data_IF_343722968948
#
_entry.id   IF_343722968948
#
_cell.length_a   1.000
_cell.length_b   1.000
_cell.length_c   1.000
_cell.angle_alpha   90.00
_cell.angle_beta   90.00
_cell.angle_gamma   90.00
#
_symmetry.space_group_name_H-M   'P 1'
#
loop_
_entity.id
_entity.type
_entity.pdbx_description
1 polymer ?
#
# COMPACT_ATOMS: atom_id res chain seq x y z
N UNK A 1 -7.33 47.28 37.34
CA UNK A 1 -6.29 47.61 38.16
C UNK A 1 -5.24 47.05 38.16
N UNK A 2 -3.53 47.80 37.39
CA UNK A 2 -2.31 47.99 37.70
C UNK A 2 -1.52 46.41 37.70
N UNK A 3 -0.76 46.40 36.85
CA UNK A 3 0.20 47.05 36.71
C UNK A 3 1.33 46.66 35.62
N UNK A 4 1.70 47.74 34.75
CA UNK A 4 2.78 47.34 33.33
C UNK A 4 3.60 47.37 34.36
N UNK A 5 4.99 46.13 33.60
CA UNK A 5 6.32 46.46 33.82
C UNK A 5 7.15 46.35 32.42
N UNK A 6 7.40 47.33 32.17
CA UNK A 6 8.79 47.59 31.22
C UNK A 6 10.30 47.40 31.49
N UNK A 7 10.79 46.33 30.75
CA UNK A 7 11.71 46.16 30.82
C UNK A 7 12.82 46.41 29.50
N UNK A 8 13.17 47.50 29.33
CA UNK A 8 13.88 47.48 28.11
C UNK A 8 15.49 47.10 28.52
N UNK A 9 16.09 46.40 27.68
CA UNK A 9 17.64 46.22 27.83
C UNK A 9 18.13 46.43 26.22
N UNK A 10 19.38 47.17 25.91
CA UNK A 10 20.13 47.58 24.99
C UNK A 10 20.23 46.61 24.27
N UNK A 11 20.08 47.29 23.39
CA UNK A 11 21.20 46.76 21.72
C UNK A 11 22.21 46.66 22.23
N UNK A 12 22.96 45.68 21.32
CA UNK A 12 24.05 45.39 21.20
C UNK A 12 24.86 45.01 19.50
N UNK A 13 24.80 45.91 18.86
CA UNK A 13 25.41 45.40 17.24
C UNK A 13 26.47 45.35 17.15
N UNK A 14 26.30 43.22 17.11
CA UNK A 14 27.89 43.26 16.99
C UNK A 14 27.84 42.59 15.81
N UNK A 15 28.35 43.28 14.44
CA UNK A 15 28.52 43.26 13.40
C UNK A 15 29.49 42.11 13.17
N UNK A 16 29.24 41.13 13.15
CA UNK A 16 30.26 39.57 13.06
C UNK A 16 30.21 39.39 11.58
N UNK A 17 30.70 40.06 10.52
CA UNK A 17 31.30 39.80 9.39
C UNK A 17 30.97 38.02 9.27
N UNK A 18 29.71 37.35 8.37
CA UNK A 18 29.77 35.86 8.05
C UNK A 18 30.94 36.39 7.13
N UNK A 19 32.25 36.05 7.13
CA UNK A 19 33.43 35.54 6.10
C UNK A 19 32.55 34.15 5.33
N UNK A 20 32.15 34.45 4.63
CA UNK A 20 31.16 33.24 3.70
C UNK A 20 32.60 32.35 3.02
N UNK A 21 33.34 31.85 3.94
CA UNK A 21 34.02 30.68 3.29
C UNK A 21 33.69 29.63 1.88
N UNK A 22 33.58 30.51 1.01
CA UNK A 22 33.57 29.77 -0.24
C UNK A 22 34.48 28.72 0.19
N UNK A 23 33.93 27.12 0.35
CA UNK A 23 35.42 26.22 0.14
C UNK A 23 35.31 26.00 -1.18
N UNK A 24 36.46 26.96 -1.73
CA UNK A 24 37.12 26.59 -2.52
C UNK A 24 36.73 24.78 -3.11
N UNK A 25 36.09 24.10 -3.61
CA UNK A 25 35.85 22.81 -4.03
C UNK A 25 37.68 22.13 -4.65
N UNK A 26 37.92 21.77 -4.08
CA UNK A 26 39.78 21.37 -4.38
C UNK A 26 39.36 20.38 -5.44
N UNK A 27 40.11 20.50 -6.61
CA UNK A 27 40.03 20.35 -7.50
C UNK A 27 40.87 18.49 -7.26
N UNK A 28 40.03 17.96 -7.12
CA UNK A 28 40.61 16.35 -6.47
C UNK A 28 40.41 15.47 -7.75
N UNK A 29 41.49 14.42 -8.02
CA UNK A 29 41.26 13.51 -8.22
C UNK A 29 40.14 12.66 -7.86
N UNK A 30 39.59 11.97 -8.53
CA UNK A 30 38.42 11.04 -7.90
C UNK A 30 38.33 9.58 -8.68
N UNK A 31 38.33 8.80 -8.12
CA UNK A 31 38.41 7.05 -8.49
C UNK A 31 37.22 7.40 -9.57
N UNK A 32 37.54 6.60 -10.85
CA UNK A 32 36.62 5.85 -12.30
C UNK A 32 35.01 6.02 -11.34
N UNK A 33 34.15 6.78 -11.64
CA UNK A 33 32.70 6.41 -12.24
C UNK A 33 32.10 6.76 -13.26
N UNK A 34 30.75 6.20 -13.06
CA UNK A 34 29.74 6.54 -14.08
C UNK A 34 27.94 6.69 -13.45
N UNK A 35 27.31 7.55 -14.22
CA UNK A 35 26.47 7.79 -13.40
C UNK A 35 25.46 6.61 -14.17
N UNK A 36 24.66 5.78 -14.15
CA UNK A 36 23.69 5.23 -14.51
C UNK A 36 22.41 5.56 -14.11
N UNK A 37 21.66 5.92 -15.21
CA UNK A 37 19.65 6.62 -15.35
C UNK A 37 18.77 5.12 -14.74
N UNK A 38 18.51 4.77 -13.96
CA UNK A 38 17.33 3.62 -14.10
C UNK A 38 16.35 4.47 -13.79
N UNK A 39 15.21 3.66 -14.87
CA UNK A 39 14.23 4.54 -14.93
C UNK A 39 13.07 3.42 -14.65
N UNK A 40 11.76 3.77 -14.40
CA UNK A 40 10.55 3.02 -13.62
C UNK A 40 9.40 4.32 -14.00
N UNK A 41 7.95 3.78 -13.76
CA UNK A 41 6.75 4.06 -13.41
C UNK A 41 6.18 3.76 -12.68
N UNK A 42 5.68 4.79 -11.35
CA UNK A 42 4.92 4.80 -10.09
C UNK A 42 3.80 4.05 -10.50
N UNK A 43 3.70 2.61 -9.63
CA UNK A 43 2.27 2.01 -9.44
C UNK A 43 1.63 2.42 -7.98
N UNK A 44 0.39 1.90 -7.84
CA UNK A 44 -0.09 2.06 -6.37
C UNK A 44 0.62 0.89 -5.28
N UNK A 45 0.62 0.98 -4.21
CA UNK A 45 1.65 0.00 -3.28
C UNK A 45 0.22 -1.21 -3.37
N UNK A 46 -1.02 -1.43 -3.13
CA UNK A 46 -2.14 -2.20 -3.98
C UNK A 46 -2.73 -1.75 -5.13
N UNK A 47 -3.21 -2.95 -5.88
CA UNK A 47 -4.56 -2.70 -6.68
C UNK A 47 -4.99 -4.03 -6.41
N UNK A 48 -6.61 -4.00 -6.83
CA UNK A 48 -7.56 -5.61 -7.02
C UNK A 48 -7.99 -4.50 -7.96
N UNK A 49 -8.96 -6.13 -8.71
CA UNK A 49 -10.14 -6.09 -9.34
C UNK A 49 -10.93 -6.70 -8.68
N UNK A 50 -12.15 -5.80 -8.10
CA UNK A 50 -13.05 -5.92 -7.35
C UNK A 50 -14.51 -6.93 -8.57
N UNK A 51 -14.87 -8.07 -8.17
CA UNK A 51 -15.70 -8.52 -9.48
C UNK A 51 -17.10 -8.89 -8.78
N UNK A 52 -18.11 -9.22 -9.46
CA UNK A 52 -19.26 -9.45 -8.43
C UNK A 52 -19.66 -10.88 -8.04
N UNK A 53 -20.06 -10.95 -7.06
CA UNK A 53 -19.71 -12.41 -5.99
C UNK A 53 -21.27 -12.72 -6.52
N UNK A 54 -22.69 -12.17 -6.87
CA UNK A 54 -23.52 -12.72 -7.03
C UNK A 54 -23.79 -12.29 -8.79
N UNK A 55 -24.82 -12.92 -9.54
CA UNK A 55 -25.75 -12.65 -11.06
C UNK A 55 -26.64 -11.59 -10.29
N UNK A 56 -26.97 -10.66 -11.31
CA UNK A 56 -28.09 -9.44 -10.63
C UNK A 56 -27.47 -8.45 -11.78
N UNK A 57 -28.79 -7.69 -11.84
CA UNK A 57 -28.81 -6.07 -12.08
C UNK A 57 -28.29 -5.08 -11.70
N UNK A 58 -27.25 -4.49 -12.20
CA UNK A 58 -26.57 -2.98 -11.02
C UNK A 58 -27.88 -2.09 -11.13
N UNK A 59 -28.19 -1.53 -9.66
CA UNK A 59 -29.27 -0.62 -9.74
C UNK A 59 -28.68 0.56 -9.34
N UNK A 60 -27.46 0.54 -8.85
CA UNK A 60 -26.92 2.01 -8.37
C UNK A 60 -25.86 1.56 -8.33
N UNK A 61 -24.56 2.93 -9.01
CA UNK A 61 -23.31 2.95 -9.17
C UNK A 61 -22.83 4.14 -8.10
N UNK A 62 -22.19 3.91 -7.00
CA UNK A 62 -21.40 4.85 -6.32
C UNK A 62 -20.42 5.55 -6.28
N UNK A 63 -19.57 5.09 -6.79
CA UNK A 63 -17.81 5.58 -6.82
C UNK A 63 -18.25 5.66 -8.63
N UNK A 64 -16.92 6.74 -9.55
CA UNK A 64 -16.58 6.43 -10.81
C UNK A 64 -15.16 7.33 -11.02
N UNK A 65 -14.51 6.93 -12.14
CA UNK A 65 -13.19 6.45 -12.15
C UNK A 65 -12.32 7.99 -11.93
N UNK A 66 -11.59 8.01 -10.60
CA UNK A 66 -11.11 8.68 -9.98
C UNK A 66 -11.44 9.31 -8.76
N UNK A 67 -12.97 8.11 -8.38
CA UNK A 67 -13.16 8.99 -6.82
C UNK A 67 -12.68 7.95 -5.98
N UNK A 68 -12.44 8.44 -4.60
CA UNK A 68 -11.54 8.03 -3.43
C UNK A 68 -13.13 7.42 -2.87
N UNK A 69 -12.51 5.94 -2.29
CA UNK A 69 -13.91 5.61 -1.57
C UNK A 69 -14.01 5.30 -0.33
N UNK A 70 -15.09 5.75 0.00
CA UNK A 70 -15.81 5.97 1.61
C UNK A 70 -16.12 4.50 2.13
N UNK A 71 -16.68 4.96 3.13
CA UNK A 71 -17.53 3.51 3.46
C UNK A 71 -18.77 3.00 2.79
N UNK A 72 -19.07 3.41 1.80
CA UNK A 72 -20.57 3.04 0.67
C UNK A 72 -19.74 1.34 -0.14
N UNK A 73 -20.99 0.96 -0.59
CA UNK A 73 -20.49 0.05 -1.65
C UNK A 73 -19.90 0.19 -3.11
N UNK A 74 -19.02 -0.39 -3.91
CA UNK A 74 -18.55 -0.16 -5.11
C UNK A 74 -20.26 0.69 -5.81
N UNK A 75 -21.05 -0.61 -6.23
CA UNK A 75 -22.07 -0.71 -6.40
C UNK A 75 -23.28 -1.41 -5.85
N UNK A 76 -24.58 -1.29 -6.34
CA UNK A 76 -25.46 -2.26 -5.30
C UNK A 76 -25.96 -3.03 -6.66
N UNK A 77 -26.01 -4.64 -6.34
CA UNK A 77 -26.75 -5.95 -7.21
C UNK A 77 -27.91 -5.37 -6.29
N UNK A 78 -29.46 -5.86 -7.78
CA UNK A 78 -30.65 -5.98 -7.00
C UNK A 78 -30.56 -6.88 -6.08
N UNK A 79 -30.85 -6.67 -4.81
CA UNK A 79 -31.27 -7.25 -3.98
C UNK A 79 -32.81 -8.31 -3.44
N UNK A 80 -33.39 -7.72 -4.70
CA UNK A 80 -35.06 -7.78 -4.59
C UNK A 80 -35.31 -9.17 -3.93
N UNK A 81 -35.07 -10.24 -4.59
CA UNK A 81 -34.87 -11.75 -4.11
C UNK A 81 -34.45 -12.08 -3.04
N UNK A 82 -33.15 -11.81 -2.53
CA UNK A 82 -32.49 -11.88 -1.22
C UNK A 82 -33.27 -11.09 -0.47
N UNK A 83 -34.01 -10.28 -0.01
CA UNK A 83 -34.75 -9.30 0.60
C UNK A 83 -36.27 -10.44 1.02
N UNK A 84 -36.46 -10.92 -0.29
CA UNK A 84 -38.09 -11.92 -0.01
C UNK A 84 -37.39 -13.13 0.60
N UNK A 85 -36.28 -13.51 0.48
CA UNK A 85 -36.26 -14.87 1.00
C UNK A 85 -36.01 -14.41 2.37
N UNK A 86 -35.29 -13.38 2.88
CA UNK A 86 -34.90 -12.95 4.22
C UNK A 86 -36.62 -12.61 4.84
N UNK A 87 -37.44 -11.97 4.36
CA UNK A 87 -38.57 -11.77 4.73
C UNK A 87 -39.13 -13.09 4.71
N UNK A 88 -38.98 -14.24 4.05
CA UNK A 88 -39.93 -15.66 4.08
C UNK A 88 -39.37 -16.49 5.38
N UNK A 89 -38.20 -16.32 5.74
CA UNK A 89 -36.95 -16.85 7.02
C UNK A 89 -37.75 -16.43 8.25
N UNK A 90 -37.84 -15.23 8.10
CA UNK A 90 -37.96 -14.46 9.19
C UNK A 90 -40.08 -14.87 9.95
N UNK A 91 -40.58 -15.22 8.88
CA UNK A 91 -41.80 -15.39 9.31
C UNK A 91 -41.87 -16.80 9.25
N UNK A 92 -40.77 -17.82 8.81
CA UNK A 92 -40.48 -18.82 9.53
C UNK A 92 -40.38 -19.22 10.81
N UNK A 93 -39.56 -18.29 10.98
CA UNK A 93 -38.93 -17.90 12.68
C UNK A 93 -39.63 -18.01 13.23
N UNK A 94 -40.47 -16.72 13.42
CA UNK A 94 -41.64 -16.29 13.87
C UNK A 94 -42.62 -17.64 14.14
N UNK A 95 -43.35 -18.28 13.28
CA UNK A 95 -43.80 -19.67 13.78
C UNK A 95 -43.90 -20.88 14.30
N UNK A 96 -42.30 -21.45 13.76
CA UNK A 96 -41.27 -22.08 14.30
C UNK A 96 -41.21 -21.48 16.26
N UNK A 97 -41.05 -20.26 16.54
CA UNK A 97 -40.95 -19.28 18.17
C UNK A 97 -42.16 -20.18 18.58
N UNK A 98 -43.69 -19.77 18.38
CA UNK A 98 -44.81 -19.86 18.80
C UNK A 98 -45.08 -21.24 18.88
N UNK A 99 -44.63 -22.40 17.90
CA UNK A 99 -44.86 -23.87 18.31
C UNK A 99 -43.75 -24.41 19.40
N UNK A 100 -42.59 -23.75 19.60
CA UNK A 100 -41.85 -23.92 20.95
C UNK A 100 -42.76 -23.73 21.85
N UNK A 101 -43.18 -22.27 22.00
CA UNK A 101 -43.66 -21.79 23.10
C UNK A 101 -45.10 -22.89 23.38
N UNK A 102 -46.12 -23.48 22.44
CA UNK A 102 -47.05 -24.24 22.61
C UNK A 102 -46.77 -25.43 22.82
N UNK A 103 -45.56 -26.09 22.83
CA UNK A 103 -44.54 -27.17 23.11
C UNK A 103 -43.81 -26.76 24.13
N UNK A 104 -43.60 -26.22 25.26
CA UNK A 104 -43.14 -25.67 26.11
C UNK A 104 -44.62 -25.76 27.12
N UNK A 105 -45.99 -25.27 26.81
CA UNK A 105 -46.73 -24.90 27.89
C UNK A 105 -47.42 -26.38 28.00
N UNK A 106 -47.35 -26.93 27.07
CA UNK A 106 -47.91 -28.63 26.63
C UNK A 106 -47.37 -28.99 28.16
N UNK A 107 -46.01 -28.99 27.97
CA UNK A 107 -45.04 -30.06 28.58
C UNK A 107 -45.06 -29.25 30.13
N UNK A 108 -45.20 -28.24 30.41
CA UNK A 108 -45.57 -27.39 31.64
C UNK A 108 -46.74 -27.88 32.48
N UNK A 109 -47.52 -28.25 31.54
CA UNK A 109 -49.14 -28.64 32.30
C UNK A 109 -48.53 -30.32 32.46
N UNK A 110 -48.62 -30.93 31.06
CA UNK A 110 -48.51 -32.53 31.86
C UNK A 110 -46.77 -32.85 32.73
N UNK A 111 -46.09 -31.94 32.92
CA UNK A 111 -45.45 -32.03 34.45
C UNK A 111 -46.34 -31.83 35.67
N UNK A 112 -46.54 -30.87 35.83
CA UNK A 112 -47.83 -30.25 37.02
C UNK A 112 -49.06 -31.49 37.22
N UNK A 113 -49.51 -32.53 35.94
CA UNK A 113 -50.40 -33.54 36.24
C UNK A 113 -49.33 -34.67 36.72
N UNK A 114 -48.08 -35.22 35.74
CA UNK A 114 -47.27 -35.98 36.20
C UNK A 114 -47.32 -35.97 38.18
N UNK A 115 -46.65 -34.80 38.60
CA UNK A 115 -46.24 -34.36 40.16
C UNK A 115 -47.46 -34.73 41.05
N UNK A 116 -48.47 -34.57 40.49
CA UNK A 116 -49.83 -34.51 41.25
C UNK A 116 -50.62 -36.07 41.27
N UNK A 117 -50.07 -36.88 40.10
CA UNK A 117 -50.30 -38.38 40.00
C UNK A 117 -49.30 -38.95 40.67
N UNK A 118 -48.37 -38.80 41.25
CA UNK A 118 -46.77 -39.26 41.44
C UNK A 118 -46.89 -39.61 42.88
N UNK A 119 -47.90 -38.15 43.59
CA UNK A 119 -48.25 -37.98 45.26
C UNK A 119 -49.25 -39.14 45.21
N UNK A 120 -50.41 -38.88 44.15
CA UNK A 120 -51.72 -39.88 44.58
C UNK A 120 -51.41 -41.45 44.57
N UNK A 121 -50.30 -41.89 43.49
CA UNK A 121 -49.67 -43.25 43.22
C UNK A 121 -49.37 -43.80 44.73
N UNK A 122 -48.46 -43.06 45.44
CA UNK A 122 -47.91 -43.46 46.78
C UNK A 122 -49.11 -43.45 47.60
N UNK A 123 -49.91 -42.85 47.84
CA UNK A 123 -51.55 -43.25 48.58
C UNK A 123 -52.26 -44.19 48.13
N UNK A 124 -52.17 -44.69 46.86
CA UNK A 124 -52.88 -45.79 46.95
C UNK A 124 -54.27 -45.21 46.19
N UNK A 125 -54.09 -44.07 45.60
CA UNK A 125 -55.76 -43.96 44.68
C UNK A 125 -55.23 -43.25 43.07
N UNK A 126 -54.69 -44.23 42.73
CA UNK A 126 -54.56 -43.93 41.20
C UNK A 126 -53.85 -45.15 40.40
N UNK A 127 -54.36 -46.38 39.56
CA UNK A 127 -53.51 -47.08 39.28
C UNK A 127 -52.20 -46.76 38.49
N UNK A 128 -51.11 -48.04 38.52
CA UNK A 128 -49.85 -47.97 37.84
C UNK A 128 -49.81 -47.41 36.69
N UNK A 129 -50.57 -47.64 36.02
CA UNK A 129 -50.73 -47.94 34.29
C UNK A 129 -51.08 -46.46 34.13
N UNK A 130 -52.27 -45.76 34.77
CA UNK A 130 -52.25 -44.41 34.28
C UNK A 130 -51.48 -43.38 34.89
N UNK A 131 -50.55 -43.86 35.84
CA UNK A 131 -48.97 -42.95 36.10
C UNK A 131 -48.10 -43.23 34.91
N UNK A 132 -48.36 -44.52 34.71
CA UNK A 132 -47.25 -44.78 33.88
C UNK A 132 -47.15 -44.14 32.08
N UNK A 133 -48.54 -43.92 31.67
CA UNK A 133 -49.31 -43.46 30.82
C UNK A 133 -49.19 -41.51 30.68
N UNK A 134 -48.87 -41.13 32.06
CA UNK A 134 -48.53 -39.82 31.77
C UNK A 134 -47.40 -39.44 32.20
N UNK A 135 -46.59 -40.31 32.56
CA UNK A 135 -45.15 -40.42 32.71
C UNK A 135 -44.98 -40.36 31.23
N UNK A 136 -45.32 -41.41 30.18
CA UNK A 136 -44.58 -40.95 28.82
C UNK A 136 -45.28 -40.29 27.91
N UNK A 137 -46.75 -39.56 28.25
CA UNK A 137 -47.13 -37.91 27.98
C UNK A 137 -46.07 -37.06 28.23
N UNK A 138 -45.80 -37.03 29.63
CA UNK A 138 -44.40 -35.63 29.55
C UNK A 138 -43.13 -35.90 28.58
N UNK A 139 -42.74 -37.24 28.91
CA UNK A 139 -41.21 -37.51 27.98
C UNK A 139 -41.67 -37.07 26.86
N UNK A 140 -42.46 -37.52 26.18
CA UNK A 140 -42.66 -36.82 24.69
C UNK A 140 -42.85 -35.83 24.55
N UNK A 141 -44.04 -34.85 25.36
CA UNK A 141 -43.85 -33.78 25.25
C UNK A 141 -42.43 -32.86 25.81
N UNK A 142 -41.33 -33.51 26.32
CA UNK A 142 -39.65 -33.11 26.73
C UNK A 142 -39.08 -33.47 25.53
N UNK A 143 -39.49 -34.35 24.65
CA UNK A 143 -38.63 -34.48 23.15
C UNK A 143 -39.56 -33.49 22.25
N UNK A 144 -40.53 -33.27 22.06
CA UNK A 144 -41.44 -32.27 21.34
C UNK A 144 -40.39 -30.67 21.28
N UNK A 145 -40.25 -30.58 22.40
CA UNK A 145 -39.60 -29.09 22.87
C UNK A 145 -38.38 -29.04 21.97
N UNK A 146 -37.81 -30.41 22.31
CA UNK A 146 -36.20 -30.23 21.74
C UNK A 146 -36.33 -30.63 20.49
N UNK A 147 -37.30 -31.08 19.71
CA UNK A 147 -37.91 -31.06 18.18
C UNK A 147 -37.40 -29.69 17.91
N UNK A 148 -39.13 -28.86 18.67
CA UNK A 148 -39.12 -27.78 17.95
C UNK A 148 -37.94 -26.61 17.98
N UNK A 149 -37.43 -26.89 19.20
CA UNK A 149 -36.06 -26.08 19.19
C UNK A 149 -34.55 -26.19 18.49
N UNK A 150 -34.71 -27.47 18.15
CA UNK A 150 -33.51 -27.94 16.99
C UNK A 150 -34.22 -27.33 15.71
N UNK A 151 -35.36 -27.52 15.17
CA UNK A 151 -36.34 -26.86 13.85
C UNK A 151 -36.08 -24.75 13.82
N UNK A 152 -36.37 -24.23 15.49
CA UNK A 152 -36.31 -22.90 15.53
C UNK A 152 -34.55 -22.95 15.00
N UNK A 153 -33.57 -23.07 15.39
CA UNK A 153 -32.25 -23.17 15.14
C UNK A 153 -32.01 -23.27 14.02
N UNK A 154 -31.85 -24.16 13.40
CA UNK A 154 -31.98 -24.34 12.13
C UNK A 154 -31.69 -23.35 11.00
N UNK A 155 -33.24 -22.73 11.29
CA UNK A 155 -33.59 -21.45 10.91
C UNK A 155 -33.54 -20.36 10.90
N UNK A 156 -32.72 -20.36 12.17
CA UNK A 156 -31.63 -18.87 12.41
C UNK A 156 -30.10 -18.98 11.95
N UNK A 157 -29.84 -20.30 11.74
CA UNK A 157 -28.42 -20.67 10.90
C UNK A 157 -28.88 -20.46 9.60
N UNK A 158 -29.55 -20.61 8.84
CA UNK A 158 -30.74 -20.39 7.58
C UNK A 158 -30.31 -19.00 7.72
N UNK A 159 -31.20 -18.07 8.15
CA UNK A 159 -31.25 -16.27 8.14
C UNK A 159 -29.50 -15.85 8.06
N UNK A 160 -28.38 -16.61 8.70
CA UNK A 160 -27.61 -15.83 9.21
C UNK A 160 -27.03 -16.16 7.46
N UNK A 161 -27.13 -17.17 7.45
CA UNK A 161 -26.65 -17.75 5.18
C UNK A 161 -26.67 -17.00 4.62
N UNK A 162 -28.35 -16.11 4.61
CA UNK A 162 -28.76 -15.75 3.79
C UNK A 162 -28.73 -14.12 4.05
N UNK A 163 -28.43 -13.56 5.05
CA UNK A 163 -28.04 -12.18 5.66
C UNK A 163 -26.34 -12.22 5.13
N UNK A 164 -25.75 -12.81 4.97
CA UNK A 164 -24.41 -13.49 3.95
C UNK A 164 -24.32 -13.12 2.69
N UNK A 165 -25.18 -13.90 1.83
CA UNK A 165 -25.37 -13.36 1.02
C UNK A 165 -25.63 -12.25 0.52
N UNK A 166 -26.64 -11.58 1.24
CA UNK A 166 -27.21 -10.33 1.21
C UNK A 166 -26.13 -9.18 0.96
N UNK A 167 -25.03 -9.67 1.48
CA UNK A 167 -23.95 -8.70 2.02
C UNK A 167 -23.16 -8.73 0.42
N UNK A 168 -23.19 -9.56 -0.45
CA UNK A 168 -22.07 -9.93 -1.51
C UNK A 168 -23.07 -9.13 -2.29
N UNK A 169 -24.44 -8.76 -2.38
CA UNK A 169 -25.37 -7.59 -3.07
C UNK A 169 -24.58 -6.24 -2.94
N UNK A 170 -23.38 -6.40 -2.45
CA UNK A 170 -23.19 -4.82 -2.33
C UNK A 170 -21.53 -4.86 -1.65
N UNK A 171 -20.79 -5.36 -3.18
CA UNK A 171 -19.67 -5.47 -2.89
C UNK A 171 -18.88 -3.91 -2.43
N UNK A 172 -17.62 -3.99 -1.59
CA UNK A 172 -16.83 -3.25 -0.90
C UNK A 172 -15.67 -2.96 -1.44
N UNK A 173 -14.63 -2.27 -1.32
CA UNK A 173 -13.48 -1.81 -1.29
C UNK A 173 -12.87 -1.23 -0.27
N UNK A 174 -11.54 -1.07 0.37
CA UNK A 174 -11.16 -0.33 1.79
C UNK A 174 -11.49 0.87 1.52
N UNK A 175 -11.53 1.58 2.45
CA UNK A 175 -11.53 2.86 2.61
C UNK A 175 -10.30 3.84 2.28
N UNK A 176 -10.63 4.86 1.56
CA UNK A 176 -9.59 5.11 1.09
C UNK A 176 -8.40 5.59 0.16
N UNK A 177 -8.99 4.19 -0.86
CA UNK A 177 -8.49 3.56 -1.86
C UNK A 177 -9.22 4.03 -3.24
N UNK A 178 -8.59 4.59 -4.80
CA UNK A 178 -9.06 4.88 -5.38
C UNK A 178 -9.63 4.14 -6.63
N UNK A 179 -10.93 4.43 -7.64
CA UNK A 179 -10.96 3.44 -8.27
C UNK A 179 -10.11 4.28 -9.53
N UNK A 180 -9.63 2.92 -10.20
CA UNK A 180 -8.65 2.76 -11.23
C UNK A 180 -9.49 2.72 -12.66
N UNK A 181 -10.29 2.10 -12.61
CA UNK A 181 -11.18 1.68 -14.23
C UNK A 181 -12.44 1.04 -13.87
N UNK A 182 -13.25 1.63 -14.14
CA UNK A 182 -14.66 0.94 -14.18
C UNK A 182 -15.45 -0.03 -15.80
N UNK A 183 -15.93 -1.30 -14.69
CA UNK A 183 -16.21 -2.06 -16.26
C UNK A 183 -17.26 -2.06 -16.08
N UNK A 184 -18.50 -1.01 -15.11
CA UNK A 184 -20.08 -1.56 -15.26
C UNK A 184 -20.81 -0.34 -15.03
N UNK A 185 -21.93 -0.43 -15.88
CA UNK A 185 -22.83 1.00 -15.68
C UNK A 185 -23.69 0.48 -14.69
N UNK A 186 -25.11 1.38 -14.15
CA UNK A 186 -26.01 1.16 -13.75
C UNK A 186 -27.09 0.36 -14.86
N UNK A 187 -27.75 -0.47 -14.47
CA UNK A 187 -28.66 -1.07 -15.82
C UNK A 187 -28.26 -2.16 -16.13
N UNK A 188 -26.96 -1.99 -16.17
CA UNK A 188 -25.93 -3.60 -16.80
C UNK A 188 -26.56 -4.55 -15.78
N UNK A 189 -26.92 -6.00 -16.41
CA UNK A 189 -26.57 -7.12 -15.65
C UNK A 189 -25.47 -7.97 -15.75
N UNK A 190 -24.44 -8.43 -14.60
CA UNK A 190 -23.60 -8.86 -14.10
C UNK A 190 -23.92 -10.12 -13.86
N UNK A 191 -22.60 -11.41 -14.19
CA UNK A 191 -22.53 -12.59 -13.70
C UNK A 191 -21.85 -12.39 -12.48
N UNK A 192 -22.17 -13.30 -11.56
CA UNK A 192 -20.71 -13.90 -10.82
C UNK A 192 -19.46 -14.07 -11.66
N UNK A 193 -18.39 -13.05 -11.00
CA UNK A 193 -17.11 -13.44 -10.91
C UNK A 193 -17.06 -11.70 -12.04
N UNK A 194 -17.95 -11.56 -12.75
CA UNK A 194 -17.54 -10.21 -13.50
C UNK A 194 -16.99 -9.13 -13.60
N UNK A 195 -16.07 -8.55 -13.96
CA UNK A 195 -15.17 -7.28 -12.81
C UNK A 195 -16.09 -6.17 -13.25
N UNK A 196 -16.10 -5.81 -11.71
CA UNK A 196 -17.02 -4.32 -11.63
C UNK A 196 -15.75 -2.82 -11.43
N UNK A 197 -14.80 -3.16 -11.15
CA UNK A 197 -14.42 -1.91 -10.91
C UNK A 197 -12.68 -2.50 -10.43
N UNK A 198 -11.56 -1.54 -10.77
CA UNK A 198 -10.40 -1.72 -10.46
C UNK A 198 -10.16 -1.06 -9.57
N UNK A 199 -9.46 -1.36 -8.42
CA UNK A 199 -8.96 -0.07 -7.35
C UNK A 199 -7.75 -0.33 -6.74
N UNK A 200 -7.01 0.87 -6.28
CA UNK A 200 -5.87 0.62 -6.10
C UNK A 200 -5.51 2.17 -4.93
N UNK A 201 -4.54 1.70 -3.71
CA UNK A 201 -4.18 2.44 -2.55
C UNK A 201 -3.05 3.45 -3.41
N UNK A 202 -3.34 4.36 -3.72
CA UNK A 202 -2.42 5.64 -4.65
C UNK A 202 -1.61 6.23 -3.48
N UNK A 203 -2.33 6.50 -2.24
CA UNK A 203 -1.52 7.12 -1.19
C UNK A 203 -0.28 7.02 -0.82
N UNK A 204 0.45 5.54 -1.27
CA UNK A 204 2.13 5.42 -1.50
C UNK A 204 1.74 4.76 -2.72
N UNK A 205 3.00 4.80 -3.32
CA UNK A 205 3.74 4.50 -4.81
C UNK A 205 4.43 4.00 -4.72
N UNK A 206 4.76 2.79 -5.55
CA UNK A 206 5.67 2.05 -5.75
C UNK A 206 6.36 1.90 -6.95
N UNK A 207 7.29 2.11 -7.09
CA UNK A 207 8.77 1.83 -8.18
C UNK A 207 9.15 0.91 -8.57
N UNK A 208 8.70 0.03 -9.68
CA UNK A 208 9.61 -1.41 -9.60
C UNK A 208 10.46 -1.30 -10.69
N UNK A 209 11.65 -1.67 -10.12
CA UNK A 209 12.53 -1.58 -11.34
C UNK A 209 13.59 -2.91 -11.06
N UNK A 210 14.46 -3.43 -12.41
CA UNK A 210 15.13 -4.78 -12.70
C UNK A 210 16.87 -4.01 -12.47
N UNK A 211 17.23 -4.36 -11.30
CA UNK A 211 18.71 -3.52 -11.28
C UNK A 211 19.74 -5.02 -11.01
N UNK A 212 20.95 -4.83 -11.47
CA UNK A 212 21.91 -5.50 -11.13
C UNK A 212 22.77 -5.43 -9.60
N UNK A 213 22.78 -6.55 -9.11
CA UNK A 213 23.51 -6.82 -7.75
C UNK A 213 24.58 -5.44 -7.53
N UNK A 214 25.45 -5.08 -8.65
CA UNK A 214 25.83 -3.73 -8.16
C UNK A 214 25.14 -2.42 -8.01
N UNK A 215 24.32 -2.06 -9.19
CA UNK A 215 23.18 -1.25 -9.01
C UNK A 215 22.36 -1.04 -7.55
N UNK A 216 22.10 -2.65 -7.38
CA UNK A 216 21.39 -2.35 -6.18
C UNK A 216 22.45 -2.13 -4.66
N UNK A 217 23.31 -2.19 -4.81
CA UNK A 217 24.68 -2.14 -3.85
C UNK A 217 24.29 -0.61 -3.82
N UNK A 218 24.77 0.33 -4.92
CA UNK A 218 24.66 1.66 -4.84
C UNK A 218 23.40 2.20 -4.80
N UNK A 219 22.54 1.80 -4.99
CA UNK A 219 20.81 2.22 -4.85
C UNK A 219 20.60 2.28 -3.11
N UNK A 220 21.52 1.39 -2.52
CA UNK A 220 21.19 1.72 -0.60
C UNK A 220 21.72 2.43 -0.31
N UNK A 221 22.74 2.98 -0.97
CA UNK A 221 23.76 4.28 -0.55
C UNK A 221 22.76 6.06 -1.02
N UNK A 222 21.83 6.01 -1.42
CA UNK A 222 21.23 6.90 -2.27
C UNK A 222 19.65 7.29 -1.65
N UNK A 223 18.89 8.34 -1.53
CA UNK A 223 17.75 8.23 -0.96
C UNK A 223 17.02 9.63 -1.82
N UNK A 224 17.49 10.09 -2.71
CA UNK A 224 16.96 11.09 -3.61
C UNK A 224 17.20 10.52 -5.28
N UNK A 225 16.22 11.07 -5.84
CA UNK A 225 14.98 10.34 -6.87
C UNK A 225 14.33 11.70 -7.52
N UNK A 226 13.92 11.39 -8.81
CA UNK A 226 13.13 12.48 -9.59
C UNK A 226 11.67 11.54 -9.77
N UNK A 227 10.33 12.09 -9.31
CA UNK A 227 9.16 11.49 -9.92
C UNK A 227 8.39 12.42 -10.72
N UNK A 228 8.25 12.45 -11.63
CA UNK A 228 7.36 13.26 -12.49
C UNK A 228 8.35 14.78 -12.55
N UNK A 229 9.40 14.22 -12.47
CA UNK A 229 10.54 15.97 -12.41
C UNK A 229 10.50 16.85 -11.38
N UNK A 230 10.21 15.86 -10.20
CA UNK A 230 10.25 16.35 -8.68
C UNK A 230 11.48 15.60 -8.30
N UNK A 231 12.09 16.24 -7.61
CA UNK A 231 13.04 15.60 -5.97
C UNK A 231 11.95 14.80 -5.54
N UNK A 232 12.40 13.55 -5.01
CA UNK A 232 11.29 12.62 -3.92
C UNK A 232 12.55 12.10 -3.03
N UNK A 233 12.02 12.08 -2.27
CA UNK A 233 13.12 10.89 -1.39
C UNK A 233 12.21 9.26 -1.35
N UNK A 234 12.98 8.01 -1.08
CA UNK A 234 12.36 6.90 -1.38
C UNK A 234 12.64 5.91 -0.65
N UNK A 235 12.62 4.90 -0.20
CA UNK A 235 13.47 3.66 0.23
C UNK A 235 13.32 2.54 -0.23
N UNK A 236 14.02 1.31 -0.08
CA UNK A 236 13.95 -0.07 -0.33
C UNK A 236 12.99 -0.70 0.01
N UNK A 237 11.76 -1.33 -0.44
CA UNK A 237 10.26 -1.31 -0.26
C UNK A 237 10.41 -3.13 0.05
N UNK A 238 10.94 -3.67 -1.51
CA UNK A 238 10.94 -5.19 -1.39
C UNK A 238 12.37 -5.50 -2.67
N UNK A 239 12.76 -6.77 -2.53
CA UNK A 239 14.23 -6.99 -2.89
C UNK A 239 13.87 -8.44 -3.16
N UNK A 240 13.49 -9.22 -4.32
CA UNK A 240 13.71 -10.26 -5.14
C UNK A 240 14.51 -11.39 -4.38
N UNK A 241 14.36 -12.11 -3.35
CA UNK A 241 15.51 -13.11 -3.22
C UNK A 241 16.05 -13.91 -4.34
N UNK A 242 15.47 -13.76 -5.76
CA UNK A 242 16.15 -14.82 -6.78
C UNK A 242 16.25 -13.69 -7.96
N UNK A 243 17.60 -13.97 -8.86
CA UNK A 243 17.84 -13.69 -9.99
C UNK A 243 16.80 -13.89 -11.28
N UNK A 244 15.89 -12.78 -11.77
CA UNK A 244 15.99 -13.84 -13.25
C UNK A 244 16.91 -13.98 -13.93
N UNK A 245 15.78 -15.06 -14.21
CA UNK A 245 17.11 -16.37 -15.34
C UNK A 245 17.52 -15.74 -16.93
N UNK A 246 16.69 -14.85 -16.87
CA UNK A 246 17.10 -14.44 -18.97
C UNK A 246 18.11 -13.28 -18.89
N UNK A 247 17.52 -12.30 -17.53
CA UNK A 247 18.02 -10.66 -17.64
C UNK A 247 19.32 -11.10 -16.32
N UNK A 248 19.27 -11.59 -15.57
CA UNK A 248 20.33 -12.15 -14.61
C UNK A 248 20.13 -10.90 -13.74
N UNK A 249 19.02 -9.74 -13.56
CA UNK A 249 18.64 -8.84 -12.73
C UNK A 249 17.68 -9.33 -11.70
N UNK A 250 17.71 -7.99 -10.69
CA UNK A 250 17.01 -8.45 -9.27
C UNK A 250 15.99 -7.81 -9.52
N UNK A 251 14.67 -8.29 -8.93
CA UNK A 251 13.63 -7.45 -9.39
C UNK A 251 13.42 -6.54 -7.71
N UNK A 252 13.17 -5.57 -7.74
CA UNK A 252 13.21 -4.36 -6.77
C UNK A 252 11.38 -3.34 -6.87
N UNK A 253 11.42 -3.21 -5.64
CA UNK A 253 10.53 -1.88 -5.08
C UNK A 253 10.96 -0.76 -4.36
N UNK A 254 11.04 0.30 -5.02
CA UNK A 254 11.34 1.22 -4.26
C UNK A 254 9.81 1.93 -3.63
N UNK A 255 9.72 2.08 -2.28
CA UNK A 255 8.61 3.13 -1.88
C UNK A 255 8.90 4.49 -1.87
N UNK A 256 8.18 5.38 -2.50
CA UNK A 256 8.06 6.77 -2.63
C UNK A 256 8.04 7.04 -1.15
N UNK A 257 8.38 7.40 -0.11
CA UNK A 257 8.28 8.37 1.47
C UNK A 257 7.01 9.32 0.99
N UNK A 258 7.23 10.53 0.32
CA UNK A 258 6.27 11.86 0.14
C UNK A 258 6.71 12.52 -1.31
N UNK A 259 5.76 12.77 -1.78
CA UNK A 259 5.33 13.01 -3.29
C UNK A 259 4.26 13.81 -3.09
N UNK A 260 4.33 15.48 -3.49
CA UNK A 260 3.39 16.64 -3.34
C UNK A 260 2.54 16.69 -4.52
N UNK A 261 2.83 16.11 -5.74
CA UNK A 261 2.20 15.99 -6.87
C UNK A 261 0.47 15.06 -6.68
N UNK A 262 0.05 14.97 -7.55
CA UNK A 262 -0.98 14.26 -8.17
C UNK A 262 -0.57 12.66 -7.86
N UNK A 263 -1.09 12.12 -7.24
CA UNK A 263 -0.68 10.82 -7.04
C UNK A 263 -1.40 9.61 -7.89
N UNK A 264 -0.45 9.51 -8.84
CA UNK A 264 -1.29 8.23 -10.21
C UNK A 264 -0.13 7.41 -10.28
N UNK A 265 -0.92 6.06 -10.91
CA UNK A 265 0.06 5.02 -11.80
C UNK A 265 0.93 5.73 -12.79
N UNK A 266 1.82 5.37 -13.54
CA UNK A 266 2.32 5.83 -14.97
C UNK A 266 3.17 6.86 -14.53
N UNK A 267 3.34 7.63 -13.73
CA UNK A 267 3.99 8.71 -13.17
C UNK A 267 6.00 8.20 -13.39
N UNK A 268 6.67 8.89 -14.55
CA UNK A 268 8.18 8.72 -14.51
C UNK A 268 8.75 8.90 -13.58
N UNK A 269 9.82 7.82 -13.68
CA UNK A 269 10.70 7.92 -12.56
C UNK A 269 12.21 7.85 -13.05
N UNK A 270 13.59 8.19 -12.13
CA UNK A 270 14.16 8.79 -12.37
C UNK A 270 15.27 8.44 -11.93
N UNK A 271 16.15 8.11 -11.30
CA UNK A 271 17.13 7.38 -10.40
C UNK A 271 18.34 7.54 -10.94
N UNK A 272 19.33 8.42 -10.78
CA UNK A 272 20.76 8.50 -11.53
C UNK A 272 21.35 8.45 -10.07
N UNK A 273 22.30 7.06 -10.84
CA UNK A 273 22.93 6.03 -9.72
C UNK A 273 24.38 5.88 -10.01
N UNK A 274 25.54 6.52 -8.84
CA UNK A 274 26.46 6.52 -9.39
C UNK A 274 27.59 5.08 -8.87
N UNK A 275 28.02 4.17 -10.15
CA UNK A 275 28.55 2.81 -9.86
C UNK A 275 30.19 3.20 -9.91
N UNK A 276 30.63 2.73 -9.59
CA UNK A 276 32.16 2.52 -9.86
C UNK A 276 32.56 2.39 -11.52
N UNK A 277 33.81 2.95 -11.83
CA UNK A 277 34.29 2.56 -13.10
C UNK A 277 35.39 2.47 -13.03
N UNK A 278 36.18 2.05 -14.12
CA UNK A 278 37.71 1.61 -14.52
C UNK A 278 38.08 3.28 -14.75
N UNK A 279 39.00 3.62 -14.52
CA UNK A 279 40.26 4.77 -14.73
C UNK A 279 39.89 6.03 -13.50
N UNK A 280 40.26 7.49 -13.83
CA UNK A 280 40.63 8.47 -13.03
C UNK A 280 39.46 8.96 -13.43
N UNK A 281 38.48 9.97 -12.76
CA UNK A 281 37.80 11.16 -13.08
C UNK A 281 38.35 12.17 -12.05
N UNK A 282 38.48 13.25 -13.37
CA UNK A 282 39.08 14.41 -13.27
C UNK A 282 38.06 15.49 -13.33
N UNK A 283 38.32 16.85 -12.50
CA UNK A 283 37.21 18.27 -12.93
C UNK A 283 37.43 18.82 -14.31
N UNK A 284 36.28 19.18 -15.46
CA UNK A 284 37.33 19.51 -16.20
C UNK A 284 37.52 20.94 -16.29
N UNK A 285 37.32 21.61 -15.38
CA UNK A 285 38.64 22.76 -14.54
C UNK A 285 39.77 22.95 -14.81
N UNK A 286 40.35 21.38 -14.23
CA UNK A 286 41.62 21.09 -14.12
C UNK A 286 42.50 20.37 -15.17
N UNK A 287 41.83 20.73 -16.82
CA UNK A 287 42.39 20.50 -17.68
C UNK A 287 42.72 21.50 -18.68
N UNK A 288 44.27 21.60 -18.75
CA UNK A 288 44.61 22.50 -20.05
C UNK A 288 44.86 21.63 -21.31
N UNK A 289 44.50 22.59 -22.58
CA UNK A 289 44.60 22.30 -24.12
C UNK A 289 43.72 20.90 -24.36
N UNK A 290 42.37 21.09 -23.81
CA UNK A 290 41.37 20.13 -23.65
C UNK A 290 41.09 19.16 -25.09
N UNK A 291 41.10 20.09 -26.27
CA UNK A 291 41.30 19.46 -27.92
C UNK A 291 42.31 18.98 -28.47
N UNK A 292 44.03 19.57 -28.20
CA UNK A 292 44.40 18.65 -28.58
C UNK A 292 45.95 18.73 -27.74
N UNK A 293 46.22 17.85 -27.04
CA UNK A 293 47.37 17.26 -26.09
C UNK A 293 46.97 17.35 -24.34
N UNK A 294 45.81 17.00 -23.96
CA UNK A 294 44.95 17.34 -22.54
C UNK A 294 45.88 17.13 -21.66
N UNK A 295 46.36 17.95 -20.61
CA UNK A 295 47.40 17.97 -19.91
C UNK A 295 46.98 18.65 -18.17
N UNK A 296 46.93 18.13 -17.10
CA UNK A 296 46.88 18.39 -15.56
C UNK A 296 48.04 18.93 -15.16
N UNK A 297 47.85 19.83 -13.87
CA UNK A 297 48.80 20.28 -13.06
C UNK A 297 48.46 19.58 -11.81
N UNK A 298 49.05 19.38 -11.31
CA UNK A 298 49.30 19.03 -9.81
C UNK A 298 49.70 19.78 -8.59
N UNK A 299 49.42 20.26 -7.60
CA UNK A 299 48.88 21.12 -6.58
C UNK A 299 50.68 21.14 -6.21
N UNK A 300 51.21 19.91 -5.80
CA UNK A 300 52.87 19.90 -5.16
C UNK A 300 53.65 19.58 -6.50
N UNK A 301 53.36 19.73 -7.65
CA UNK A 301 54.27 19.82 -9.07
C UNK A 301 53.91 20.74 -10.37
N UNK A 302 55.34 21.14 -10.32
CA UNK A 302 55.16 22.09 -11.76
C UNK A 302 55.08 21.80 -12.49
N UNK A 303 55.19 20.30 -12.96
CA UNK A 303 55.19 19.71 -14.40
C UNK A 303 53.60 19.06 -14.52
N UNK A 304 53.45 19.68 -15.83
CA UNK A 304 52.03 19.26 -16.59
C UNK A 304 52.01 17.94 -17.17
N UNK A 305 51.24 16.70 -16.40
CA UNK A 305 51.15 15.42 -16.94
C UNK A 305 49.90 15.52 -17.87
N UNK A 306 50.57 14.72 -19.50
CA UNK A 306 49.57 14.45 -20.19
C UNK A 306 48.34 13.45 -19.87
N UNK A 307 47.60 13.44 -20.46
CA UNK A 307 46.30 12.76 -20.31
C UNK A 307 45.56 11.97 -21.17
N UNK A 308 45.63 11.02 -21.14
CA UNK A 308 43.83 10.54 -22.35
C UNK A 308 42.56 10.65 -21.56
N UNK A 309 41.83 11.18 -22.63
CA UNK A 309 40.72 11.24 -22.02
C UNK A 309 39.47 9.99 -22.32
N UNK A 310 38.93 9.72 -22.15
CA UNK A 310 38.27 8.01 -22.48
C UNK A 310 36.87 8.73 -22.50
N UNK A 311 35.82 9.65 -21.90
CA UNK A 311 34.54 10.21 -21.82
C UNK A 311 34.58 11.27 -20.83
N UNK A 312 33.84 12.21 -21.58
CA UNK A 312 33.29 13.27 -20.63
C UNK A 312 31.32 13.03 -20.14
N UNK A 313 31.56 13.73 -19.02
CA UNK A 313 30.57 12.96 -18.06
C UNK A 313 29.93 14.44 -17.12
N UNK A 314 29.19 15.50 -18.00
CA UNK A 314 28.94 16.00 -17.20
C UNK A 314 30.62 17.55 -16.65
N UNK A 315 30.53 17.88 -15.54
CA UNK A 315 31.77 18.29 -15.06
C UNK A 315 33.01 17.40 -14.83
N UNK A 316 33.35 16.47 -15.21
CA UNK A 316 34.08 15.68 -15.01
C UNK A 316 34.59 14.85 -16.42
N UNK A 317 35.58 14.33 -16.13
CA UNK A 317 36.26 13.92 -17.58
C UNK A 317 36.94 12.57 -17.54
N UNK A 318 36.59 11.56 -17.71
CA UNK A 318 37.51 9.91 -17.37
C UNK A 318 38.71 10.11 -18.43
N UNK A 319 39.60 9.53 -17.58
CA UNK A 319 40.78 9.55 -18.22
C UNK A 319 41.17 7.97 -17.79
N UNK A 320 42.35 7.26 -18.68
CA UNK A 320 43.05 6.77 -18.56
C UNK A 320 43.63 6.41 -17.13
N UNK A 321 43.67 5.24 -16.86
CA UNK A 321 44.90 5.11 -15.58
C UNK A 321 46.40 5.54 -16.05
N UNK A 322 46.74 6.30 -14.75
CA UNK A 322 47.96 6.55 -15.59
C UNK A 322 48.76 6.63 -13.56
N UNK A 323 50.20 6.07 -13.78
CA UNK A 323 50.97 6.26 -12.44
C UNK A 323 51.27 7.20 -11.84
N UNK A 324 51.33 8.67 -12.27
CA UNK A 324 51.35 10.08 -12.27
C UNK A 324 50.16 10.22 -11.21
N UNK A 325 48.77 9.88 -11.77
CA UNK A 325 47.66 10.56 -11.16
C UNK A 325 47.37 9.13 -9.96
N UNK A 326 47.04 9.75 -8.32
CA UNK A 326 45.97 8.73 -8.16
C UNK A 326 45.07 8.67 -7.19
N UNK A 327 43.67 8.64 -7.24
CA UNK A 327 42.56 9.16 -6.29
C UNK A 327 42.57 10.08 -5.09
N UNK A 328 42.82 11.59 -4.57
CA UNK A 328 42.70 12.56 -3.70
C UNK A 328 44.03 12.92 -4.03
N UNK A 329 44.72 13.09 -5.14
CA UNK A 329 45.75 13.97 -5.82
C UNK A 329 45.05 15.37 -6.16
N UNK A 330 45.53 16.48 -5.27
CA UNK A 330 45.08 17.71 -5.81
C UNK A 330 45.25 18.91 -6.97
N UNK A 331 44.51 19.12 -7.97
CA UNK A 331 44.75 19.41 -9.22
C UNK A 331 44.90 21.25 -8.99
N UNK A 332 45.33 21.79 -9.93
CA UNK A 332 45.14 23.24 -10.15
C UNK A 332 44.23 24.04 -11.40
N UNK A 333 43.20 24.63 -10.99
CA UNK A 333 42.19 24.80 -11.99
C UNK A 333 43.02 25.54 -12.86
N UNK A 334 42.88 25.56 -14.53
CA UNK A 334 43.14 25.54 -15.59
C UNK A 334 42.15 25.99 -16.39
N UNK A 335 41.34 26.36 -15.75
CA UNK A 335 39.90 27.59 -16.51
C UNK A 335 40.93 29.05 -16.87
N UNK A 336 40.72 29.50 -17.93
CA UNK A 336 41.31 30.31 -18.84
C UNK A 336 40.92 31.73 -17.39
N UNK A 337 41.38 32.36 -16.77
CA UNK A 337 41.08 34.12 -16.44
C UNK A 337 40.33 34.53 -17.69
N UNK A 338 38.59 34.82 -17.43
CA UNK A 338 37.66 35.09 -18.10
C UNK A 338 38.67 36.63 -18.82
N UNK A 339 39.34 36.61 -19.32
CA UNK A 339 39.67 37.86 -20.34
C UNK A 339 38.37 39.05 -20.40
N UNK A 340 38.10 39.87 -19.98
CA UNK A 340 37.13 41.24 -20.52
C UNK A 340 37.87 41.88 -21.92
N UNK A 341 36.98 41.01 -22.69
CA UNK A 341 37.42 41.66 -23.83
C UNK A 341 35.99 41.80 -24.31
N UNK A 342 35.55 43.31 -24.01
CA UNK A 342 34.78 43.75 -24.95
C UNK A 342 35.12 44.33 -26.36
N UNK A 343 34.82 44.16 -27.36
CA UNK A 343 34.55 44.84 -28.63
C UNK A 343 33.49 46.40 -28.17
#
# INVERSE_FOLDING_TARGET
MKKALFILIASCLISGGMVGQTLADSLRVEPGFRDVILRGYSRPLVSSTVAAEVSGVITTRYYDVGDTITNQPLVQIDPTWINLELQGNASAIERTRIAVDQARLRASWLEKDFKRLQTLVNEGGVSRSTFDEIEQQRDQARLDIRLQEQQFEQLQIQRKTLIEQQKRHRPTAPTGWQVAQRYVDEGELVAAGSPLMDVGDYRHLLIPLSVTAAELSAIREQTQARLNGQDVAYHLHTVSPAFDEKTRKIAIELMIDHFTGEQRGGLPFELAVRMPDEGLMIPVAAISNRYNHPKVKRRDQSQAIEISILNHQGDWVRIAPTTALQPGVELLDQTPDGGSGKP
#
